data_IF_124654654131
#
_entry.id   IF_124654654131
#
_cell.length_a   1.000
_cell.length_b   1.000
_cell.length_c   1.000
_cell.angle_alpha   90.00
_cell.angle_beta   90.00
_cell.angle_gamma   90.00
#
_symmetry.space_group_name_H-M   'P 1'
#
loop_
_entity.id
_entity.type
_entity.pdbx_description
1 polymer ?
#
# COMPACT_ATOMS: atom_id res chain seq x y z
N UNK A 1 -12.66 -13.72 -18.01
CA UNK A 1 -13.09 -12.22 -16.55
C UNK A 1 -11.81 -11.77 -17.59
N UNK A 2 -11.76 -10.16 -17.61
CA UNK A 2 -10.68 -9.32 -17.45
C UNK A 2 -9.60 -9.21 -16.09
N UNK A 3 -8.47 -9.00 -16.30
CA UNK A 3 -7.55 -8.62 -15.05
C UNK A 3 -8.18 -7.41 -14.59
N UNK A 4 -8.42 -6.48 -14.89
CA UNK A 4 -8.58 -4.77 -14.55
C UNK A 4 -10.07 -5.46 -13.55
N UNK A 5 -11.37 -6.23 -13.98
CA UNK A 5 -12.06 -6.24 -13.41
C UNK A 5 -11.98 -7.03 -12.21
N UNK A 6 -11.01 -8.02 -12.37
CA UNK A 6 -10.92 -8.72 -10.69
C UNK A 6 -10.03 -8.02 -9.83
N UNK A 7 -9.74 -6.75 -10.52
CA UNK A 7 -8.63 -6.06 -9.48
C UNK A 7 -9.77 -4.85 -9.29
N UNK A 8 -10.29 -4.40 -9.96
CA UNK A 8 -11.73 -3.48 -9.46
C UNK A 8 -12.49 -3.69 -8.34
N UNK A 9 -12.95 -5.61 -8.39
CA UNK A 9 -13.77 -6.25 -7.37
C UNK A 9 -12.86 -6.38 -6.12
N UNK A 10 -11.44 -6.70 -6.37
CA UNK A 10 -10.91 -6.87 -4.99
C UNK A 10 -10.14 -5.94 -4.39
N UNK A 11 -10.36 -4.96 -5.27
CA UNK A 11 -10.19 -3.49 -4.46
C UNK A 11 -11.19 -2.61 -3.78
N UNK A 12 -12.12 -3.18 -4.25
CA UNK A 12 -13.70 -2.16 -3.56
C UNK A 12 -14.67 -3.69 -3.89
N UNK A 13 -14.79 -4.57 -3.02
CA UNK A 13 -15.73 -5.97 -3.06
C UNK A 13 -16.69 -5.20 -3.22
N UNK A 14 -17.60 -5.08 -4.24
CA UNK A 14 -18.93 -4.91 -4.47
C UNK A 14 -20.22 -6.12 -4.39
N UNK A 15 -19.56 -7.28 -3.85
CA UNK A 15 -20.68 -7.94 -4.50
C UNK A 15 -20.45 -8.56 -5.46
N UNK A 16 -20.82 -8.11 -6.83
CA UNK A 16 -21.40 -8.00 -8.21
C UNK A 16 -20.81 -9.44 -8.48
N UNK A 17 -19.58 -9.55 -8.19
CA UNK A 17 -18.49 -10.54 -8.52
C UNK A 17 -18.85 -12.44 -7.72
N UNK A 18 -19.44 -13.01 -8.41
CA UNK A 18 -19.67 -14.58 -8.01
C UNK A 18 -18.08 -14.87 -6.99
N UNK A 19 -18.22 -15.39 -6.07
CA UNK A 19 -16.93 -15.73 -5.45
C UNK A 19 -16.18 -16.72 -6.30
N UNK A 20 -16.94 -18.09 -6.90
CA UNK A 20 -16.47 -18.80 -7.35
C UNK A 20 -15.25 -18.68 -8.60
N UNK A 21 -16.18 -17.46 -9.89
CA UNK A 21 -15.82 -16.69 -10.66
C UNK A 21 -14.32 -16.61 -10.32
N UNK A 22 -14.28 -15.72 -8.92
CA UNK A 22 -13.16 -14.97 -8.52
C UNK A 22 -12.22 -16.16 -8.29
N UNK A 23 -12.45 -17.25 -7.41
CA UNK A 23 -11.47 -17.98 -7.25
C UNK A 23 -10.72 -18.39 -8.13
N UNK A 24 -11.50 -19.04 -9.31
CA UNK A 24 -11.19 -19.58 -10.42
C UNK A 24 -10.18 -19.15 -11.46
N UNK A 25 -10.72 -17.61 -11.65
CA UNK A 25 -9.85 -16.49 -11.99
C UNK A 25 -7.95 -16.54 -11.56
N UNK A 26 -8.31 -16.43 -9.78
CA UNK A 26 -6.87 -16.49 -9.06
C UNK A 26 -6.08 -17.68 -9.46
N UNK A 27 -6.69 -18.76 -9.44
CA UNK A 27 -6.10 -20.07 -9.75
C UNK A 27 -5.61 -20.09 -10.98
N UNK A 28 -6.12 -19.34 -12.10
CA UNK A 28 -5.59 -19.75 -13.41
C UNK A 28 -4.48 -18.23 -13.86
N UNK A 29 -4.90 -16.81 -13.03
CA UNK A 29 -4.12 -15.97 -13.07
C UNK A 29 -2.59 -15.72 -12.16
N UNK A 30 -1.65 -15.79 -12.29
CA UNK A 30 -0.71 -15.52 -11.69
C UNK A 30 0.18 -14.37 -10.89
N UNK A 31 -0.42 -13.29 -12.10
CA UNK A 31 -0.64 -11.93 -12.15
C UNK A 31 -1.35 -11.40 -10.83
N UNK A 32 -2.81 -11.73 -11.33
CA UNK A 32 -3.72 -11.42 -10.19
C UNK A 32 -3.70 -12.06 -8.85
N UNK A 33 -2.98 -13.26 -8.59
CA UNK A 33 -2.59 -13.66 -7.44
C UNK A 33 -1.72 -12.90 -6.82
N UNK A 34 -0.40 -12.86 -7.21
CA UNK A 34 0.45 -12.14 -6.55
C UNK A 34 -0.22 -10.77 -6.53
N UNK A 35 -0.98 -10.23 -6.87
CA UNK A 35 -1.49 -8.86 -6.48
C UNK A 35 -2.27 -8.77 -5.13
N UNK A 36 -3.10 -10.03 -4.93
CA UNK A 36 -3.75 -10.23 -4.30
C UNK A 36 -3.37 -10.58 -2.48
N UNK A 37 -1.53 -11.45 -2.92
CA UNK A 37 -0.80 -11.64 -1.78
C UNK A 37 -0.47 -10.33 -1.32
N UNK A 38 0.00 -9.38 -2.16
CA UNK A 38 0.83 -8.40 -1.63
C UNK A 38 -0.15 -7.04 -0.96
N UNK A 39 -1.50 -6.91 -1.63
CA UNK A 39 -2.56 -6.08 -1.00
C UNK A 39 -2.81 -7.07 0.40
N UNK A 40 -3.12 -8.30 0.77
CA UNK A 40 -3.15 -9.09 1.96
C UNK A 40 -1.69 -8.62 3.20
N UNK A 41 -0.47 -8.13 2.74
CA UNK A 41 1.02 -8.05 2.98
C UNK A 41 0.42 -6.38 3.67
N UNK A 42 0.30 -5.74 2.48
CA UNK A 42 -0.22 -4.31 2.91
C UNK A 42 -1.00 -4.01 4.31
N UNK A 43 -2.74 -4.85 3.53
CA UNK A 43 -3.50 -5.08 5.07
C UNK A 43 -2.68 -5.29 6.01
N UNK A 44 -2.11 -6.26 6.47
CA UNK A 44 -1.76 -6.66 7.78
C UNK A 44 -0.23 -5.84 8.27
N UNK A 45 0.14 -4.84 7.20
CA UNK A 45 1.40 -3.76 7.78
C UNK A 45 0.36 -2.54 8.09
N UNK A 46 -1.00 -2.26 7.67
CA UNK A 46 -1.71 -1.08 7.61
C UNK A 46 -2.81 -1.51 8.72
N UNK A 47 -3.30 -2.82 9.41
CA UNK A 47 -3.46 -3.13 10.93
C UNK A 47 -2.32 -3.19 11.82
N UNK A 48 -1.41 -3.44 11.36
CA UNK A 48 -0.42 -3.22 12.93
C UNK A 48 0.26 -2.07 12.74
N UNK A 49 -0.60 -0.34 11.97
CA UNK A 49 0.00 0.67 12.00
C UNK A 49 -0.87 1.68 12.25
N UNK A 50 -2.26 0.91 12.21
CA UNK A 50 -3.11 1.40 12.54
C UNK A 50 -3.76 2.19 13.64
N UNK A 51 -3.75 3.96 13.87
CA UNK A 51 -3.94 4.24 15.33
C UNK A 51 -5.38 3.37 15.95
N UNK A 52 -5.83 3.72 17.45
CA UNK A 52 -6.87 3.04 17.98
C UNK A 52 -8.43 3.50 17.66
N UNK A 53 -8.95 2.83 17.24
CA UNK A 53 -10.70 3.43 16.67
C UNK A 53 -10.77 4.93 17.72
N UNK A 54 -10.96 5.79 17.46
CA UNK A 54 -11.41 7.22 18.09
C UNK A 54 -12.69 6.50 18.11
N UNK A 55 -13.24 7.20 19.59
CA UNK A 55 -14.49 7.15 20.12
C UNK A 55 -14.92 8.17 19.06
N UNK A 56 -16.74 8.13 18.95
CA UNK A 56 -17.75 8.75 18.16
C UNK A 56 -17.60 10.36 18.80
N UNK A 57 -17.48 10.09 20.24
CA UNK A 57 -17.38 11.53 21.00
C UNK A 57 -15.85 12.33 20.26
N UNK A 58 -14.84 11.35 19.94
CA UNK A 58 -13.73 12.44 19.36
C UNK A 58 -13.79 12.84 18.41
N UNK A 59 -14.40 11.25 17.34
CA UNK A 59 -14.97 12.41 16.04
C UNK A 59 -15.77 12.86 15.91
N UNK A 60 -16.90 13.37 16.41
CA UNK A 60 -17.95 14.66 16.26
C UNK A 60 -16.94 15.81 16.59
N UNK A 61 -15.84 15.99 17.86
CA UNK A 61 -15.53 16.91 18.65
C UNK A 61 -14.39 17.88 16.91
N UNK A 62 -13.76 16.29 16.66
CA UNK A 62 -12.72 17.01 15.28
C UNK A 62 -13.27 17.48 13.99
N UNK A 63 -14.69 17.06 13.98
CA UNK A 63 -15.47 17.71 13.04
C UNK A 63 -16.16 18.38 13.46
N UNK A 64 -17.03 19.01 14.44
CA UNK A 64 -17.09 20.40 15.10
C UNK A 64 -16.18 21.25 15.08
N UNK A 65 -15.15 21.73 15.05
CA UNK A 65 -13.66 22.36 15.35
C UNK A 65 -13.28 22.17 13.83
N UNK A 66 -13.40 21.22 12.98
CA UNK A 66 -13.79 21.77 11.36
C UNK A 66 -14.39 22.71 10.74
N UNK A 67 -15.94 22.33 11.56
CA UNK A 67 -16.73 23.39 10.71
C UNK A 67 -16.47 24.55 11.42
N UNK A 68 -16.20 24.62 12.77
CA UNK A 68 -16.53 26.08 13.24
C UNK A 68 -15.33 26.46 12.50
N UNK A 69 -13.93 26.21 12.06
CA UNK A 69 -13.22 26.84 11.52
C UNK A 69 -13.21 27.16 9.93
N UNK A 70 -14.66 26.54 9.57
CA UNK A 70 -14.94 26.92 8.03
C UNK A 70 -15.80 28.08 8.41
N UNK A 71 -16.83 28.01 9.10
CA UNK A 71 -17.61 28.75 9.28
C UNK A 71 -17.11 30.62 10.29
N UNK A 72 -16.08 29.83 10.67
CA UNK A 72 -14.73 31.06 11.33
C UNK A 72 -14.83 32.12 9.40
N UNK A 73 -15.73 33.76 9.96
CA UNK A 73 -15.39 34.43 8.50
C UNK A 73 -13.58 34.40 8.65
N UNK A 74 -13.27 34.33 7.86
CA UNK A 74 -11.36 34.38 7.67
C UNK A 74 -11.20 36.00 7.97
N UNK A 75 -10.83 36.09 9.00
CA UNK A 75 -10.28 37.68 9.20
C UNK A 75 -9.06 37.83 7.89
N UNK A 76 -9.63 38.38 7.44
CA UNK A 76 -8.33 39.70 6.63
C UNK A 76 -7.51 40.20 7.35
N UNK A 77 -6.60 39.07 8.12
CA UNK A 77 -5.56 39.47 8.85
C UNK A 77 -4.81 40.86 7.74
N UNK A 78 -4.76 42.16 8.44
CA UNK A 78 -4.34 42.98 7.23
C UNK A 78 -3.52 42.98 7.33
N UNK A 79 -2.68 42.61 5.96
CA UNK A 79 -1.33 41.91 5.58
C UNK A 79 -0.49 42.77 5.98
N UNK A 80 0.40 42.49 7.17
CA UNK A 80 1.46 43.39 7.78
C UNK A 80 1.71 44.17 6.64
N UNK A 81 2.02 45.78 6.08
CA UNK A 81 2.41 46.74 5.54
C UNK A 81 4.16 46.10 4.74
N UNK A 82 4.28 45.26 4.72
CA UNK A 82 5.23 44.33 3.90
C UNK A 82 5.71 46.05 2.76
N UNK A 83 6.95 46.11 3.04
CA UNK A 83 7.26 47.19 2.04
C UNK A 83 6.78 46.34 0.36
N UNK A 84 6.26 46.77 -0.62
CA UNK A 84 5.86 46.30 -1.83
C UNK A 84 7.00 46.12 -2.82
N UNK A 85 8.17 46.06 -2.33
CA UNK A 85 9.01 46.13 -3.58
C UNK A 85 9.24 44.42 -3.67
N UNK A 86 9.50 44.07 -2.89
CA UNK A 86 9.66 42.55 -2.70
C UNK A 86 8.19 41.16 -3.14
N UNK A 87 7.42 41.34 -2.88
CA UNK A 87 5.82 40.83 -3.07
C UNK A 87 5.83 40.04 -4.82
N UNK A 88 6.40 40.83 -5.26
CA UNK A 88 6.50 40.31 -7.15
C UNK A 88 7.22 38.94 -6.76
N UNK A 89 8.41 39.33 -6.30
CA UNK A 89 9.36 37.89 -6.40
C UNK A 89 9.06 37.04 -5.99
N UNK A 90 8.53 36.76 -4.45
CA UNK A 90 7.76 35.43 -4.04
C UNK A 90 6.42 34.97 -5.12
N UNK A 91 6.00 35.58 -5.51
CA UNK A 91 4.58 35.00 -6.32
C UNK A 91 5.92 34.68 -7.73
N UNK A 92 6.81 34.76 -8.17
CA UNK A 92 7.50 34.15 -9.01
C UNK A 92 7.94 33.32 -9.15
N UNK A 93 8.99 33.29 -7.90
CA UNK A 93 9.47 31.90 -6.94
C UNK A 93 8.76 30.89 -6.71
N UNK A 94 7.44 31.05 -6.36
CA UNK A 94 6.24 29.99 -6.19
C UNK A 94 5.89 29.41 -7.76
N UNK A 95 5.61 30.42 -8.65
CA UNK A 95 5.36 30.05 -9.64
C UNK A 95 6.44 29.13 -10.54
N UNK A 96 7.96 29.84 -10.68
CA UNK A 96 8.99 29.09 -10.88
C UNK A 96 9.49 27.79 -10.15
N UNK A 97 9.35 27.37 -9.01
CA UNK A 97 9.44 26.40 -8.14
C UNK A 97 8.49 25.44 -8.51
N UNK A 98 6.74 26.11 -8.48
CA UNK A 98 5.88 25.04 -9.52
C UNK A 98 6.57 24.12 -10.19
N UNK A 99 6.22 24.92 -11.60
CA UNK A 99 7.16 24.83 -12.70
C UNK A 99 8.35 24.24 -13.00
N UNK A 100 9.32 24.28 -11.73
CA UNK A 100 10.69 23.04 -11.73
C UNK A 100 9.90 22.05 -11.11
N UNK A 101 8.90 21.85 -10.25
CA UNK A 101 8.59 20.66 -9.62
C UNK A 101 8.04 19.62 -11.09
N UNK A 102 6.85 20.64 -11.55
CA UNK A 102 6.17 20.00 -12.67
C UNK A 102 7.06 19.31 -13.96
N UNK A 103 8.15 20.03 -14.25
CA UNK A 103 9.37 20.03 -15.26
C UNK A 103 10.38 18.65 -14.44
N UNK A 104 10.43 18.54 -13.25
CA UNK A 104 11.04 17.08 -12.64
C UNK A 104 10.32 15.98 -13.01
N UNK A 105 9.28 16.30 -12.85
CA UNK A 105 8.13 14.98 -12.85
C UNK A 105 8.05 14.12 -13.95
N UNK A 106 7.45 15.29 -14.79
CA UNK A 106 8.06 15.07 -16.23
C UNK A 106 9.35 14.69 -17.16
N UNK A 107 10.31 15.03 -16.54
CA UNK A 107 11.36 14.44 -16.55
C UNK A 107 12.22 13.18 -16.24
N UNK A 108 11.87 13.11 -15.31
CA UNK A 108 11.94 11.66 -14.60
C UNK A 108 10.75 10.38 -15.34
N UNK A 109 9.56 11.08 -15.36
CA UNK A 109 9.19 10.27 -16.74
C UNK A 109 9.78 9.70 -17.92
N UNK A 110 9.72 10.96 -18.62
CA UNK A 110 10.23 10.45 -19.94
C UNK A 110 11.74 9.49 -19.63
N UNK A 111 13.08 9.66 -18.85
CA UNK A 111 13.74 9.00 -18.44
C UNK A 111 13.56 7.77 -18.18
N UNK A 112 12.16 7.43 -16.82
CA UNK A 112 11.77 5.89 -17.30
C UNK A 112 10.96 5.36 -18.44
N UNK A 113 10.16 5.80 -19.05
CA UNK A 113 9.81 5.55 -20.58
C UNK A 113 11.47 4.93 -21.09
N UNK A 114 12.39 5.62 -21.43
CA UNK A 114 13.57 5.80 -21.87
C UNK A 114 14.35 4.07 -21.56
N UNK A 115 14.42 4.64 -20.37
CA UNK A 115 14.97 2.98 -20.02
C UNK A 115 13.66 1.55 -19.55
N UNK A 116 12.76 1.34 -20.03
CA UNK A 116 12.02 0.38 -19.95
C UNK A 116 13.09 -0.28 -20.68
N UNK A 117 13.17 -1.25 -20.23
CA UNK A 117 14.07 -2.55 -20.54
C UNK A 117 13.77 -3.02 -21.73
N UNK A 118 14.62 -2.79 -22.91
CA UNK A 118 14.24 -3.63 -24.05
C UNK A 118 13.56 -5.01 -23.90
N UNK A 119 12.20 -5.50 -24.19
CA UNK A 119 11.83 -6.34 -23.71
C UNK A 119 13.27 -8.17 -24.25
N UNK A 120 13.71 -8.28 -23.24
CA UNK A 120 14.61 -9.46 -22.79
C UNK A 120 13.78 -10.32 -23.48
N UNK A 121 14.50 -10.98 -24.73
CA UNK A 121 14.28 -11.40 -25.98
C UNK A 121 13.80 -12.68 -24.99
N UNK A 122 12.89 -13.72 -25.59
CA UNK A 122 11.96 -14.71 -25.12
C UNK A 122 13.37 -16.13 -24.90
N UNK A 123 13.42 -16.13 -23.59
CA UNK A 123 14.76 -17.30 -23.42
C UNK A 123 14.16 -18.30 -24.38
N UNK A 124 14.89 -18.87 -25.25
CA UNK A 124 14.89 -20.05 -26.00
C UNK A 124 14.36 -21.39 -24.84
N UNK A 125 13.41 -21.99 -25.67
CA UNK A 125 12.91 -23.05 -24.61
C UNK A 125 13.93 -24.61 -25.04
N UNK A 126 14.49 -24.35 -23.34
CA UNK A 126 15.89 -25.35 -23.06
C UNK A 126 15.31 -26.87 -23.37
N UNK A 127 15.16 -27.86 -23.63
CA UNK A 127 14.88 -28.68 -23.61
C UNK A 127 14.85 -29.58 -22.71
N UNK A 128 13.64 -30.34 -21.92
CA UNK A 128 13.43 -31.01 -20.96
C UNK A 128 14.46 -32.20 -21.01
N UNK A 129 16.08 -31.44 -19.80
CA UNK A 129 16.45 -33.02 -19.46
C UNK A 129 15.78 -33.54 -18.70
N UNK A 130 15.42 -34.57 -18.85
CA UNK A 130 15.51 -36.23 -18.19
C UNK A 130 16.29 -36.34 -17.58
N UNK A 131 16.03 -35.81 -15.77
CA UNK A 131 16.64 -36.14 -14.88
C UNK A 131 16.04 -37.51 -13.95
N UNK A 132 16.92 -38.42 -13.92
CA UNK A 132 16.13 -39.97 -13.37
C UNK A 132 15.81 -39.71 -11.87
N UNK A 133 14.84 -38.74 -11.31
CA UNK A 133 14.74 -39.39 -9.75
C UNK A 133 14.88 -40.68 -9.36
N UNK A 134 16.22 -40.58 -8.19
CA UNK A 134 16.34 -41.65 -7.86
C UNK A 134 15.15 -41.42 -6.38
N UNK A 135 14.37 -42.34 -5.85
CA UNK A 135 13.26 -42.85 -4.97
C UNK A 135 14.25 -42.99 -3.56
N UNK A 136 13.39 -41.39 -3.41
CA UNK A 136 13.70 -41.53 -1.82
C UNK A 136 12.69 -42.42 -0.59
N UNK A 137 13.62 -43.04 0.26
CA UNK A 137 12.74 -43.61 1.04
C UNK A 137 11.93 -42.90 2.61
N UNK A 138 10.73 -43.01 2.30
CA UNK A 138 9.50 -42.23 2.98
C UNK A 138 10.26 -43.32 4.56
N UNK A 139 10.53 -42.33 5.47
CA UNK A 139 10.36 -42.51 6.66
C UNK A 139 8.79 -41.97 7.38
N UNK A 140 8.51 -43.07 7.77
CA UNK A 140 7.06 -42.99 8.76
C UNK A 140 7.60 -41.72 9.77
N UNK A 141 6.82 -40.52 9.57
CA UNK A 141 6.73 -39.63 11.12
C UNK A 141 5.56 -40.48 11.86
N UNK A 142 6.30 -40.73 12.94
CA UNK A 142 5.11 -40.90 13.97
C UNK A 142 4.46 -39.97 14.53
N UNK A 143 3.30 -39.88 14.74
CA UNK A 143 2.71 -38.56 14.60
C UNK A 143 1.91 -38.90 16.18
N UNK A 144 2.54 -38.10 17.51
CA UNK A 144 2.00 -38.59 18.81
C UNK A 144 0.37 -38.64 18.70
N UNK A 145 -0.06 -39.77 19.47
CA UNK A 145 -1.76 -39.48 19.72
C UNK A 145 -1.56 -38.57 20.83
N UNK A 146 -3.07 -37.81 20.66
CA UNK A 146 -3.26 -36.92 21.69
C UNK A 146 -3.78 -37.45 22.95
N UNK A 147 -3.05 -36.89 23.92
CA UNK A 147 -3.53 -37.31 25.68
C UNK A 147 -5.24 -37.11 25.54
N UNK A 148 -5.67 -38.32 25.95
CA UNK A 148 -7.42 -37.96 26.29
C UNK A 148 -7.45 -37.65 27.16
N UNK A 149 -6.44 -36.69 28.16
CA UNK A 149 -6.81 -35.84 29.56
C UNK A 149 -6.84 -34.25 29.57
N UNK A 150 -7.23 -33.88 28.07
CA UNK A 150 -7.13 -32.70 28.35
C UNK A 150 -8.12 -31.91 28.17
N UNK A 151 -8.85 -31.68 29.85
CA UNK A 151 -10.23 -31.35 29.69
C UNK A 151 -10.16 -29.58 29.13
N UNK A 152 -11.23 -29.62 27.83
CA UNK A 152 -11.73 -28.51 27.26
C UNK A 152 -11.87 -27.34 27.84
N UNK A 153 -12.18 -27.74 29.02
CA UNK A 153 -12.77 -25.96 30.07
C UNK A 153 -11.30 -25.49 30.66
N UNK A 154 -10.62 -26.21 30.77
CA UNK A 154 -9.36 -25.55 31.16
C UNK A 154 -8.85 -24.19 29.95
N UNK A 155 -8.94 -24.63 29.05
CA UNK A 155 -8.29 -23.45 28.20
C UNK A 155 -9.20 -22.22 27.84
N UNK A 156 -10.03 -22.22 28.30
CA UNK A 156 -11.00 -20.88 28.23
C UNK A 156 -10.78 -19.97 29.02
N UNK A 157 -9.92 -19.73 29.93
CA UNK A 157 -10.05 -19.29 30.95
C UNK A 157 -8.31 -18.49 31.20
N UNK A 158 -7.23 -18.55 30.17
CA UNK A 158 -6.47 -17.19 30.31
C UNK A 158 -7.32 -16.07 29.88
N UNK A 159 -7.36 -15.97 31.05
CA UNK A 159 -8.38 -14.38 30.96
C UNK A 159 -7.03 -13.17 30.50
N UNK A 160 -7.40 -12.53 29.44
CA UNK A 160 -6.45 -11.31 28.82
C UNK A 160 -7.00 -9.96 29.69
N UNK A 161 -7.73 -9.94 30.64
CA UNK A 161 -8.24 -8.68 31.67
C UNK A 161 -7.42 -7.95 32.10
N UNK A 162 -6.00 -8.68 32.65
CA UNK A 162 -4.94 -8.40 33.71
C UNK A 162 -3.86 -7.51 32.56
N UNK A 163 -3.53 -7.62 31.58
CA UNK A 163 -3.09 -6.44 31.15
C UNK A 163 -3.11 -5.25 31.11
N UNK A 164 -3.55 -4.67 33.05
CA UNK A 164 -3.51 -3.14 32.87
C UNK A 164 -2.55 -2.62 32.35
N UNK A 165 -1.77 -2.17 31.14
CA UNK A 165 -1.57 -0.96 30.98
C UNK A 165 -1.14 0.11 31.91
N UNK A 166 -0.58 0.28 33.04
CA UNK A 166 -0.14 1.81 33.59
C UNK A 166 1.21 2.06 32.46
N UNK A 167 0.98 2.51 31.95
CA UNK A 167 1.94 3.30 30.92
C UNK A 167 1.56 5.01 31.91
N UNK A 168 3.36 4.68 32.82
CA UNK A 168 3.22 6.27 33.27
C UNK A 168 3.49 7.20 31.92
N UNK A 169 2.40 7.92 31.91
CA UNK A 169 2.17 9.58 30.90
C UNK A 169 3.79 10.58 30.83
N UNK A 170 4.73 9.67 30.53
CA UNK A 170 6.57 10.90 30.30
C UNK A 170 7.12 9.92 29.61
N UNK A 171 6.87 10.62 28.61
CA UNK A 171 7.49 10.63 27.18
C UNK A 171 7.32 10.28 25.74
N UNK A 172 7.32 11.14 25.37
CA UNK A 172 7.52 11.79 23.87
C UNK A 172 8.99 11.19 23.77
N UNK A 173 9.18 9.75 23.07
CA UNK A 173 10.35 9.36 22.42
C UNK A 173 9.84 10.04 21.06
N UNK A 174 10.95 10.60 20.63
CA UNK A 174 11.30 11.33 19.12
C UNK A 174 11.75 10.14 18.91
N UNK A 175 11.38 9.74 18.50
CA UNK A 175 12.10 8.69 17.45
C UNK A 175 13.41 9.22 16.39
N UNK A 176 14.35 9.04 17.12
CA UNK A 176 15.54 10.27 16.31
C UNK A 176 16.13 8.80 15.20
N UNK A 177 15.07 8.50 14.06
CA UNK A 177 15.59 8.40 12.87
C UNK A 177 17.37 8.77 12.46
N UNK A 178 18.08 8.32 12.41
CA UNK A 178 19.35 8.39 12.06
C UNK A 178 19.71 8.38 10.84
N UNK A 179 20.12 9.31 10.00
CA UNK A 179 20.38 10.07 8.85
C UNK A 179 21.05 8.73 8.11
N UNK A 180 21.58 8.01 8.67
CA UNK A 180 21.81 6.24 7.58
C UNK A 180 20.74 5.73 7.46
N UNK A 181 19.85 5.51 8.32
CA UNK A 181 18.57 4.78 8.24
C UNK A 181 17.52 5.21 7.00
N UNK A 182 17.48 6.72 7.08
CA UNK A 182 16.99 7.39 5.86
C UNK A 182 17.31 7.17 4.23
N UNK A 183 18.62 7.05 4.40
CA UNK A 183 19.56 7.16 3.29
C UNK A 183 19.46 5.40 2.66
N UNK A 184 19.56 4.43 3.86
CA UNK A 184 18.96 2.95 3.53
C UNK A 184 17.68 3.08 3.00
N UNK A 185 16.77 3.64 3.69
CA UNK A 185 15.33 3.63 2.89
C UNK A 185 15.04 4.36 1.59
N UNK A 186 15.87 5.01 1.03
CA UNK A 186 16.34 5.83 -0.50
C UNK A 186 17.15 5.32 -1.21
N UNK A 187 17.83 4.09 -0.44
CA UNK A 187 18.54 3.45 -1.58
C UNK A 187 18.27 2.01 -1.81
N UNK A 188 17.25 0.92 -0.67
CA UNK A 188 16.37 0.22 -1.17
C UNK A 188 15.32 0.79 -2.01
N UNK A 189 15.48 0.57 -3.31
CA UNK A 189 14.42 0.94 -4.33
C UNK A 189 12.74 0.90 -3.48
N UNK A 190 12.32 1.69 -4.00
CA UNK A 190 10.91 1.98 -3.66
C UNK A 190 9.68 0.75 -3.67
N UNK A 191 9.66 0.17 -2.68
CA UNK A 191 8.58 -0.69 -2.37
C UNK A 191 6.80 -0.67 -3.36
N UNK A 192 6.78 0.91 -3.63
CA UNK A 192 5.69 1.17 -4.34
C UNK A 192 6.47 1.43 -5.95
N UNK A 193 6.80 0.93 -6.19
CA UNK A 193 7.65 0.28 -7.60
C UNK A 193 6.08 -0.28 -7.74
N UNK A 194 5.00 0.77 -8.54
CA UNK A 194 3.71 0.10 -9.51
C UNK A 194 4.37 -0.39 -10.61
N UNK A 195 4.71 -1.98 -10.65
CA UNK A 195 5.05 -2.44 -12.01
C UNK A 195 4.22 -1.78 -13.25
N UNK A 196 5.14 -0.59 -14.50
CA UNK A 196 4.73 0.02 -15.47
C UNK A 196 3.73 -0.62 -16.19
N UNK A 197 3.64 -2.06 -16.05
CA UNK A 197 2.56 -2.55 -16.76
C UNK A 197 0.94 -2.39 -16.49
N UNK A 198 1.28 -2.18 -15.38
CA UNK A 198 -0.31 -1.60 -14.82
C UNK A 198 -1.15 -0.43 -15.49
N UNK A 199 -0.05 0.84 -15.60
CA UNK A 199 -0.76 2.18 -16.41
C UNK A 199 -1.17 2.09 -17.79
N UNK A 200 -1.04 0.72 -18.59
CA UNK A 200 -1.50 0.86 -19.89
C UNK A 200 -2.73 0.55 -20.23
N UNK A 201 -3.96 0.49 -19.24
CA UNK A 201 -5.16 0.29 -19.28
C UNK A 201 -5.98 1.48 -19.57
N UNK A 202 -5.26 2.92 -19.40
CA UNK A 202 -6.25 3.88 -19.96
C UNK A 202 -6.24 4.39 -21.95
N UNK A 203 -5.57 3.47 -22.48
CA UNK A 203 -5.48 3.59 -23.68
C UNK A 203 -6.24 3.13 -24.35
N UNK A 204 -7.38 2.00 -24.12
CA UNK A 204 -7.86 0.81 -24.77
C UNK A 204 -9.59 1.58 -24.94
N UNK A 205 -10.23 2.55 -24.07
CA UNK A 205 -11.43 3.04 -24.35
C UNK A 205 -11.07 4.24 -25.45
N UNK A 206 -10.24 4.98 -26.00
CA UNK A 206 -10.02 5.57 -26.82
C UNK A 206 -9.92 5.33 -28.17
N UNK A 207 -9.88 4.09 -28.43
CA UNK A 207 -10.19 3.29 -30.04
C UNK A 207 -11.85 2.54 -30.57
N UNK A 208 -12.58 3.08 -29.45
CA UNK A 208 -14.10 2.09 -29.89
C UNK A 208 -14.69 2.98 -30.15
N UNK A 209 -14.45 4.50 -30.43
CA UNK A 209 -15.34 5.23 -30.67
C UNK A 209 -14.98 5.75 -32.61
N UNK A 210 -14.92 5.27 -32.70
CA UNK A 210 -14.37 5.43 -34.52
C UNK A 210 -14.86 4.09 -35.35
N UNK A 211 -16.06 2.99 -35.38
CA UNK A 211 -16.62 2.55 -36.31
C UNK A 211 -18.21 2.91 -36.63
#
# INVERSE_FOLDING_TARGET
MRCADVIHELAAPTGGLEQAVLSEHLENCPSCARWVERNARLGQIWDATRAPELSAVAWDRIWANVSESLDQPRVTVPAPSAPVIFRSWRRSAVVVFALAQAAAILAGLGLAWHHAPSPLRSPTPSQPRSVAVAPTPVVPVSVPAPDPGTDPALVAALDVSDMVFNLPSTGTSVISLDDKTLRNLALNGNPYEVDPLFNGFNDLESQAGLQ
#
